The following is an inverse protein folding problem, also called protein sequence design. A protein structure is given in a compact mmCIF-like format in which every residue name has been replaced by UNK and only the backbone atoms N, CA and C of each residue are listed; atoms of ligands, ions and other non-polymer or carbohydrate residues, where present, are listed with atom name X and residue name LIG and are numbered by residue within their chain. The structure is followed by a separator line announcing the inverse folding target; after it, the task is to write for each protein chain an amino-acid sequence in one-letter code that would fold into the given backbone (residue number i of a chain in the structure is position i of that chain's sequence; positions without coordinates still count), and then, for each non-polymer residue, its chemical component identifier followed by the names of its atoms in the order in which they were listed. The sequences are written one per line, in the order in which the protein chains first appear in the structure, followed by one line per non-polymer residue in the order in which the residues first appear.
data_IF_851255251876
#
_entry.id   IF_851255251876
#
_cell.length_a   1.000
_cell.length_b   1.000
_cell.length_c   1.000
_cell.angle_alpha   90.00
_cell.angle_beta   90.00
_cell.angle_gamma   90.00
#
_symmetry.space_group_name_H-M   'P 1'
#
loop_
_entity.id
_entity.type
_entity.pdbx_description
1 polymer ?
#
# COMPACT_ATOMS: atom_id res chain seq x y z
N UNK A 1 11.28 12.36 -1.08
CA UNK A 1 10.03 12.71 -0.49
C UNK A 1 9.44 12.13 0.43
N UNK A 2 9.73 10.69 1.05
CA UNK A 2 9.42 10.37 2.10
C UNK A 2 10.28 10.81 3.35
N UNK A 3 11.21 10.76 3.12
CA UNK A 3 12.60 11.64 4.10
C UNK A 3 11.83 12.96 4.58
N UNK A 4 11.68 13.86 4.00
CA UNK A 4 10.92 15.03 4.51
C UNK A 4 9.31 15.05 4.90
N UNK A 5 8.73 13.72 4.84
CA UNK A 5 7.42 13.92 5.05
C UNK A 5 7.70 13.37 6.61
N UNK A 6 8.65 12.12 6.72
CA UNK A 6 8.56 11.60 8.17
C UNK A 6 9.79 12.01 8.55
N UNK A 7 10.48 13.23 8.66
CA UNK A 7 11.34 13.80 9.34
C UNK A 7 11.86 13.47 10.62
N UNK A 8 10.35 13.59 11.52
CA UNK A 8 10.27 13.71 12.89
C UNK A 8 9.89 12.39 13.35
N UNK A 9 10.07 11.19 12.64
CA UNK A 9 9.46 10.10 12.82
C UNK A 9 10.51 8.99 12.89
N UNK A 10 10.67 7.94 13.55
CA UNK A 10 10.92 7.09 13.23
C UNK A 10 10.55 6.14 12.75
N UNK A 11 11.05 5.34 11.29
CA UNK A 11 10.66 4.60 9.84
C UNK A 11 11.50 4.20 9.32
N UNK A 12 11.38 2.97 8.60
CA UNK A 12 11.83 2.34 7.46
C UNK A 12 11.08 2.30 6.34
N UNK A 13 11.61 2.34 5.05
CA UNK A 13 11.34 1.97 3.88
C UNK A 13 11.86 0.61 3.21
N UNK A 14 10.63 0.03 3.01
CA UNK A 14 11.05 -1.71 2.94
C UNK A 14 10.87 -1.36 1.00
N UNK A 15 11.89 -1.86 0.06
CA UNK A 15 11.62 -1.52 -1.22
C UNK A 15 11.47 -3.01 -2.06
N UNK A 16 10.49 -3.91 -2.40
CA UNK A 16 10.28 -5.25 -2.70
C UNK A 16 10.60 -4.99 -5.02
N UNK A 17 11.33 -5.51 -5.07
CA UNK A 17 11.78 -5.52 -6.23
C UNK A 17 11.20 -6.73 -7.32
N UNK A 18 10.14 -6.64 -7.62
CA UNK A 18 9.91 -7.55 -8.18
C UNK A 18 10.20 -8.31 -9.81
N UNK A 19 11.77 -8.71 -9.79
CA UNK A 19 12.22 -8.62 -10.88
C UNK A 19 12.28 -7.57 -11.70
N UNK A 20 12.92 -6.61 -11.62
CA UNK A 20 13.13 -5.88 -12.81
C UNK A 20 14.48 -6.07 -13.69
N UNK A 21 14.41 -4.95 -14.72
CA UNK A 21 14.90 -5.33 -15.65
C UNK A 21 16.33 -4.33 -16.28
N UNK A 22 16.09 -3.48 -15.37
CA UNK A 22 16.72 -2.22 -15.52
C UNK A 22 16.88 -1.76 -14.03
N UNK A 23 17.76 -0.22 -13.57
CA UNK A 23 18.71 -0.04 -12.63
C UNK A 23 18.25 -0.16 -11.24
N UNK A 24 16.85 -0.40 -10.98
CA UNK A 24 16.26 -0.50 -9.94
C UNK A 24 16.61 -1.03 -9.13
N UNK A 25 17.35 -1.96 -9.40
CA UNK A 25 18.01 -2.78 -7.95
C UNK A 25 19.05 -2.36 -7.81
N UNK A 26 20.00 -1.97 -8.36
CA UNK A 26 20.81 -1.20 -8.07
C UNK A 26 21.02 0.01 -7.08
N UNK A 27 20.42 0.82 -7.45
CA UNK A 27 19.13 1.47 -7.02
C UNK A 27 18.82 1.88 -5.50
N UNK A 28 18.53 0.92 -5.21
CA UNK A 28 17.87 0.00 -3.88
C UNK A 28 19.27 -0.32 -3.15
N UNK A 29 20.23 -0.98 -3.82
CA UNK A 29 21.29 -1.15 -2.62
C UNK A 29 22.17 0.00 -2.64
N UNK A 30 22.07 0.99 -3.48
CA UNK A 30 22.99 2.14 -3.34
C UNK A 30 22.20 2.86 -1.91
N UNK A 31 21.09 3.02 -2.13
CA UNK A 31 19.97 3.44 -0.92
C UNK A 31 20.11 2.66 0.17
N UNK A 32 20.15 1.64 0.46
CA UNK A 32 20.71 0.79 1.41
C UNK A 32 22.00 0.91 2.13
N UNK A 33 22.97 1.09 0.83
CA UNK A 33 24.25 1.16 1.43
C UNK A 33 24.27 2.83 2.49
N UNK A 34 23.96 3.26 2.06
CA UNK A 34 23.42 4.86 2.07
C UNK A 34 23.06 4.94 3.96
N UNK A 35 21.68 4.13 4.20
CA UNK A 35 20.79 4.03 5.05
C UNK A 35 20.87 2.80 5.82
N UNK A 36 21.18 1.80 6.02
CA UNK A 36 20.77 0.51 6.19
C UNK A 36 19.93 0.26 7.48
N UNK A 37 19.77 1.03 8.62
CA UNK A 37 19.14 0.65 9.43
C UNK A 37 17.51 1.54 8.92
N UNK A 38 17.34 1.98 7.87
CA UNK A 38 16.13 2.32 7.50
C UNK A 38 15.42 2.01 6.35
N UNK A 39 16.56 1.71 5.17
CA UNK A 39 16.40 1.16 3.91
C UNK A 39 16.36 -0.07 3.82
N UNK A 40 15.62 -0.91 3.54
CA UNK A 40 15.57 -2.66 3.11
C UNK A 40 15.40 -3.08 1.90
N UNK A 41 16.24 -3.32 1.64
CA UNK A 41 15.71 -4.18 -0.25
C UNK A 41 15.53 -5.88 -0.46
N UNK A 42 14.51 -6.09 -0.71
CA UNK A 42 14.07 -7.23 -0.94
C UNK A 42 14.03 -7.65 -2.63
N UNK A 43 14.69 -8.33 -3.07
CA UNK A 43 14.57 -9.18 -4.86
C UNK A 43 14.18 -10.22 -5.23
N UNK A 44 13.46 -10.02 -6.26
CA UNK A 44 13.15 -11.51 -6.23
C UNK A 44 13.50 -11.65 -8.09
N UNK A 45 13.86 -13.35 -8.04
CA UNK A 45 14.45 -13.69 -9.11
C UNK A 45 13.59 -13.69 -10.60
N UNK A 46 12.51 -13.17 -10.77
CA UNK A 46 11.96 -13.16 -11.72
C UNK A 46 10.28 -12.31 -11.01
N UNK A 47 9.61 -11.55 -12.04
CA UNK A 47 8.10 -11.34 -11.34
C UNK A 47 7.06 -12.43 -10.66
N UNK A 48 6.91 -11.83 -9.83
CA UNK A 48 6.12 -13.43 -9.02
C UNK A 48 4.83 -12.19 -8.77
N UNK A 49 4.62 -10.77 -9.02
CA UNK A 49 3.56 -10.52 -9.35
C UNK A 49 3.02 -9.25 -7.79
N UNK A 50 2.45 -8.33 -7.53
CA UNK A 50 2.19 -7.73 -6.50
C UNK A 50 1.78 -8.07 -5.51
N UNK A 51 0.64 -8.95 -5.35
CA UNK A 51 0.88 -10.46 -4.00
C UNK A 51 1.91 -10.53 -3.10
N UNK A 52 3.05 -11.47 -4.32
CA UNK A 52 3.96 -11.89 -3.18
C UNK A 52 5.01 -10.63 -3.10
N UNK A 53 5.09 -9.26 -3.54
CA UNK A 53 5.42 -8.47 -3.04
C UNK A 53 5.20 -7.78 -1.77
N UNK A 54 4.11 -7.52 -1.96
CA UNK A 54 3.10 -7.47 -0.57
C UNK A 54 3.43 -7.94 0.55
N UNK A 55 3.42 -9.46 0.44
CA UNK A 55 3.38 -10.31 1.40
C UNK A 55 4.77 -10.88 1.91
N UNK A 56 6.26 -10.36 1.06
CA UNK A 56 7.25 -10.45 1.39
C UNK A 56 7.76 -8.67 2.43
N UNK A 57 7.13 -8.10 1.69
CA UNK A 57 6.92 -6.70 2.61
C UNK A 57 6.25 -6.39 3.80
N UNK A 58 5.14 -7.39 4.01
CA UNK A 58 4.62 -7.83 5.65
C UNK A 58 5.36 -8.18 6.27
N UNK A 59 6.07 -9.81 5.70
CA UNK A 59 6.54 -10.49 6.17
C UNK A 59 8.06 -9.60 7.04
N UNK A 60 8.22 -8.68 5.89
CA UNK A 60 9.79 -7.89 6.69
C UNK A 60 9.30 -6.75 7.80
N UNK A 61 8.04 -5.97 7.57
CA UNK A 61 7.62 -5.14 8.21
C UNK A 61 8.13 -4.96 10.07
N UNK A 62 8.41 -4.13 10.51
CA UNK A 62 8.63 -4.00 11.44
C UNK A 62 7.71 -2.86 12.86
N UNK A 63 8.03 -1.99 11.82
CA UNK A 63 6.91 -0.89 12.39
C UNK A 63 5.42 -0.59 12.72
N UNK A 64 4.75 -0.25 13.89
CA UNK A 64 4.11 -0.03 14.57
C UNK A 64 2.65 -0.10 13.48
N UNK A 65 3.15 0.91 12.14
CA UNK A 65 2.22 1.03 11.63
C UNK A 65 2.65 0.76 10.20
N UNK A 66 2.08 0.03 9.23
CA UNK A 66 2.96 -0.72 7.99
C UNK A 66 1.94 0.47 6.70
N UNK A 67 2.79 1.12 6.24
CA UNK A 67 1.73 1.79 5.11
C UNK A 67 2.72 1.41 3.47
N UNK A 68 1.55 0.93 2.46
CA UNK A 68 2.18 0.36 0.93
C UNK A 68 1.81 1.75 0.44
N UNK A 69 2.90 1.56 -0.56
CA UNK A 69 2.80 2.83 -1.48
C UNK A 69 3.38 2.39 -3.19
N UNK A 70 3.00 2.96 -4.42
CA UNK A 70 3.13 2.08 -5.18
C UNK A 70 4.51 3.29 -5.99
N UNK A 71 5.39 2.69 -6.66
CA UNK A 71 6.80 3.30 -6.94
C UNK A 71 6.39 3.75 -7.51
N UNK A 72 5.34 4.65 -8.15
CA UNK A 72 5.00 4.96 -9.31
C UNK A 72 4.87 6.47 -9.40
N UNK A 73 5.08 7.03 -8.40
CA UNK A 73 5.12 8.50 -7.42
C UNK A 73 3.15 9.34 -7.96
N UNK A 74 2.67 8.65 -8.22
CA UNK A 74 1.34 8.72 -8.32
C UNK A 74 0.79 9.09 -6.82
N UNK A 75 0.87 8.56 -6.08
CA UNK A 75 0.03 9.09 -4.24
C UNK A 75 1.28 9.46 -3.48
N UNK A 76 0.56 10.72 -3.24
CA UNK A 76 1.50 11.23 -2.15
C UNK A 76 1.94 10.79 -0.46
N UNK A 77 3.29 11.19 0.02
CA UNK A 77 3.38 10.70 1.08
C UNK A 77 3.10 11.43 2.35
N UNK A 78 2.30 12.74 1.77
CA UNK A 78 2.14 13.34 3.06
C UNK A 78 0.75 12.77 3.31
N UNK A 79 0.00 12.01 2.92
CA UNK A 79 -1.17 11.63 3.17
C UNK A 79 -1.02 10.07 4.30
N UNK A 80 0.61 9.83 4.39
CA UNK A 80 0.76 9.03 5.27
C UNK A 80 0.64 9.13 6.55
N UNK A 81 0.98 10.94 6.99
CA UNK A 81 0.16 11.42 8.45
C UNK A 81 -1.12 11.54 8.76
N UNK A 82 -1.95 11.06 8.04
CA UNK A 82 -3.61 11.84 8.26
C UNK A 82 -3.78 10.26 8.16
N UNK A 83 -3.27 9.18 7.68
CA UNK A 83 -3.60 7.75 7.69
C UNK A 83 -2.84 7.05 9.31
N UNK A 84 -1.96 7.74 9.37
CA UNK A 84 -1.15 7.18 10.80
C UNK A 84 -2.44 7.39 11.71
N UNK A 85 -3.27 9.47 11.92
CA UNK A 85 -3.53 9.31 12.90
C UNK A 85 -4.81 9.05 12.74
N UNK A 86 -5.55 8.54 11.72
CA UNK A 86 -7.11 7.46 11.90
C UNK A 86 -5.90 6.28 12.29
N UNK A 87 -5.55 5.68 12.60
CA UNK A 87 -4.96 4.58 13.17
C UNK A 87 -4.83 4.74 14.28
N UNK A 88 -4.20 5.78 15.03
CA UNK A 88 -3.54 5.72 16.49
C UNK A 88 -4.31 6.72 17.23
N UNK A 89 -4.87 7.45 16.79
CA UNK A 89 -6.32 8.61 17.66
C UNK A 89 -7.79 7.87 17.11
N UNK A 90 -8.15 7.25 16.45
CA UNK A 90 -9.64 7.07 15.86
C UNK A 90 -9.55 5.57 15.91
N UNK A 91 -8.40 4.77 15.84
CA UNK A 91 -7.89 3.45 16.10
C UNK A 91 -8.65 2.12 15.25
N UNK A 92 -8.54 3.55 14.37
CA UNK A 92 -8.67 1.82 12.73
C UNK A 92 -7.56 0.97 12.86
N UNK A 93 -8.24 -0.10 12.25
CA UNK A 93 -7.19 -1.69 11.72
C UNK A 93 -6.53 -0.98 10.57
N UNK A 94 -7.04 -0.75 9.94
CA UNK A 94 -6.68 -0.31 8.37
C UNK A 94 -7.57 0.63 7.64
N UNK A 95 -6.59 1.74 7.06
CA UNK A 95 -6.89 2.99 6.35
C UNK A 95 -6.62 2.64 4.75
N UNK A 96 -8.07 2.78 4.00
CA UNK A 96 -7.34 2.74 2.38
C UNK A 96 -7.81 3.94 1.73
N UNK A 97 -6.65 4.66 1.10
CA UNK A 97 -7.22 5.80 0.45
C UNK A 97 -8.30 5.44 -0.50
N UNK A 98 -8.46 6.64 -0.84
CA UNK A 98 -9.88 6.60 -1.58
C UNK A 98 -9.41 7.95 -3.04
N UNK A 99 -9.29 7.44 -4.09
CA UNK A 99 -9.23 8.28 -5.29
C UNK A 99 -10.11 8.85 -5.74
N UNK A 100 -11.10 9.82 -4.95
CA UNK A 100 -12.30 10.43 -5.58
C UNK A 100 -12.17 10.88 -6.98
N UNK A 101 -11.27 11.55 -7.31
CA UNK A 101 -11.08 12.23 -8.62
C UNK A 101 -9.72 11.33 -9.07
N UNK A 102 -10.04 10.76 -10.15
CA UNK A 102 -9.27 9.87 -11.30
C UNK A 102 -8.96 10.79 -12.63
N UNK A 103 -8.13 10.75 -12.68
CA UNK A 103 -7.75 10.83 -14.49
C UNK A 103 -7.88 9.65 -15.40
N UNK A 104 -7.92 8.65 -14.42
CA UNK A 104 -7.88 7.64 -15.81
C UNK A 104 -9.19 7.44 -16.83
N UNK A 105 -9.19 6.90 -17.88
CA UNK A 105 -10.23 6.89 -18.85
C UNK A 105 -11.66 6.26 -18.55
N UNK A 106 -12.94 6.54 -19.01
CA UNK A 106 -14.17 6.00 -18.34
C UNK A 106 -13.89 4.63 -18.90
N UNK A 107 -13.63 3.90 -19.62
CA UNK A 107 -13.18 2.72 -19.99
C UNK A 107 -12.25 1.65 -19.09
N UNK A 108 -11.76 2.05 -18.05
CA UNK A 108 -11.16 1.63 -16.91
C UNK A 108 -12.15 1.93 -15.89
N UNK A 109 -12.69 3.41 -16.10
CA UNK A 109 -13.34 3.98 -14.62
C UNK A 109 -15.00 3.03 -14.13
N UNK A 110 -15.64 2.93 -15.36
CA UNK A 110 -16.67 2.08 -15.22
C UNK A 110 -16.75 0.45 -14.40
N UNK A 111 -16.30 -0.64 -15.18
CA UNK A 111 -15.36 -1.58 -14.58
C UNK A 111 -15.18 -1.39 -13.21
N UNK A 112 -14.08 -0.86 -12.62
CA UNK A 112 -13.36 -0.80 -10.89
C UNK A 112 -15.16 0.13 -9.87
N UNK A 113 -15.84 1.07 -11.13
CA UNK A 113 -16.82 1.32 -10.01
C UNK A 113 -17.68 0.28 -9.79
N UNK A 114 -18.19 -0.79 -10.71
CA UNK A 114 -19.13 -1.98 -10.79
C UNK A 114 -18.32 -3.02 -9.66
N UNK A 115 -17.10 -3.15 -10.10
CA UNK A 115 -16.47 -4.30 -8.97
C UNK A 115 -16.27 -3.74 -7.68
N UNK A 116 -16.15 -2.16 -7.25
CA UNK A 116 -15.97 -2.19 -6.02
C UNK A 116 -17.73 -1.76 -5.20
N UNK A 117 -18.83 -1.73 -6.05
CA UNK A 117 -19.91 -1.70 -5.83
C UNK A 117 -20.47 -3.52 -5.07
N UNK A 118 -20.09 -4.35 -6.32
CA UNK A 118 -20.36 -5.50 -5.81
C UNK A 118 -19.32 -6.18 -4.30
N UNK A 119 -17.70 -5.79 -4.84
CA UNK A 119 -17.34 -5.79 -3.36
C UNK A 119 -17.82 -5.81 -2.55
N UNK A 120 -17.83 -3.94 -2.40
CA UNK A 120 -18.95 -3.54 -0.72
C UNK A 120 -20.15 -4.60 -0.18
N UNK A 121 -21.11 -5.01 -1.29
CA UNK A 121 -22.19 -5.67 -1.00
C UNK A 121 -21.95 -6.63 -0.40
N UNK A 122 -21.23 -7.61 -0.98
CA UNK A 122 -20.69 -9.19 -0.46
C UNK A 122 -19.96 -8.72 0.67
N UNK A 123 -18.65 -8.05 0.95
CA UNK A 123 -17.84 -8.18 2.06
C UNK A 123 -18.53 -7.24 3.15
N UNK A 124 -19.71 -6.46 3.00
CA UNK A 124 -20.20 -5.52 3.44
C UNK A 124 -19.21 -4.29 4.50
N UNK A 125 -18.33 -4.28 3.72
CA UNK A 125 -17.26 -3.38 4.20
C UNK A 125 -17.67 -1.91 3.46
N UNK A 126 -17.60 -0.72 3.88
CA UNK A 126 -18.21 0.38 3.18
C UNK A 126 -16.57 1.15 2.50
N UNK A 127 -16.06 0.55 2.00
CA UNK A 127 -15.43 1.41 1.08
C UNK A 127 -15.36 1.54 -0.25
N UNK A 128 -14.87 3.00 -0.84
CA UNK A 128 -15.22 3.42 -2.03
C UNK A 128 -14.08 2.34 -3.25
N UNK A 129 -13.06 1.94 -2.52
CA UNK A 129 -12.00 1.98 -3.33
C UNK A 129 -10.84 0.85 -3.26
N UNK A 130 -11.59 -0.20 -3.07
CA UNK A 130 -10.32 -1.26 -2.53
C UNK A 130 -9.11 -1.48 -3.60
N UNK A 131 -9.01 -0.90 -4.56
CA UNK A 131 -7.83 -1.16 -5.52
C UNK A 131 -6.77 0.04 -5.26
N UNK A 132 -6.80 0.85 -4.23
CA UNK A 132 -6.09 1.88 -3.69
C UNK A 132 -4.53 1.25 -3.58
N UNK A 133 -3.58 1.69 -4.10
CA UNK A 133 -2.10 1.19 -3.66
C UNK A 133 -1.69 1.66 -2.36
N UNK A 134 -2.21 2.79 -2.25
CA UNK A 134 -1.50 3.91 -0.56
C UNK A 134 -2.62 3.25 0.35
N UNK A 135 -2.51 2.48 1.26
CA UNK A 135 -2.95 2.05 2.23
C UNK A 135 -2.25 1.52 3.88
N UNK A 136 -2.79 2.04 4.91
CA UNK A 136 -2.21 2.36 6.05
C UNK A 136 -2.81 0.56 7.45
N UNK A 137 -2.01 -0.01 7.88
CA UNK A 137 -2.34 -0.90 8.54
C UNK A 137 -1.94 -0.67 10.00
N UNK A 138 -2.32 -1.12 10.59
CA UNK A 138 -1.48 -1.92 11.98
C UNK A 138 -0.75 -2.70 11.84
N UNK A 139 0.27 -3.20 12.48
CA UNK A 139 1.30 -4.41 12.33
C UNK A 139 0.61 -5.75 12.02
N UNK A 140 0.09 -5.56 13.45
CA UNK A 140 -0.86 -6.94 13.95
C UNK A 140 -1.61 -7.09 12.32
N UNK A 141 -1.96 -6.64 11.89
CA UNK A 141 -3.40 -6.78 10.75
C UNK A 141 -2.45 -7.39 9.64
N UNK A 142 -1.48 -7.11 9.13
CA UNK A 142 -0.26 -7.25 8.02
C UNK A 142 0.35 -8.68 8.32
N UNK A 143 0.48 -8.86 9.97
CA UNK A 143 0.99 -10.48 10.47
C UNK A 143 0.06 -11.39 10.14
N UNK A 144 -1.25 -11.24 10.60
CA UNK A 144 -2.37 -11.78 10.59
C UNK A 144 -2.55 -12.67 9.21
N UNK A 145 -2.82 -11.74 8.33
CA UNK A 145 -3.34 -12.05 6.98
C UNK A 145 -1.94 -12.80 6.03
N UNK A 146 -2.17 -13.35 5.27
CA UNK A 146 -1.71 -13.95 3.96
C UNK A 146 -2.31 -13.37 2.66
N UNK A 147 -1.42 -12.66 1.73
CA UNK A 147 -1.74 -12.25 0.55
C UNK A 147 -0.92 -13.16 -1.08
N UNK A 148 -2.04 -13.48 -1.34
CA UNK A 148 -1.10 -14.50 -2.43
C UNK A 148 -1.85 -14.44 -3.67
N UNK A 149 -1.71 -14.78 -5.05
CA UNK A 149 -2.54 -14.84 -6.15
C UNK A 149 -3.05 -13.38 -6.44
N UNK A 150 -3.85 -13.11 -6.60
CA UNK A 150 -4.52 -11.61 -7.10
C UNK A 150 -5.12 -11.31 -6.11
N UNK A 151 -5.02 -11.60 -4.21
CA UNK A 151 -5.46 -11.17 -3.48
C UNK A 151 -5.03 -9.68 -2.78
N UNK A 152 -4.33 -9.22 -3.64
CA UNK A 152 -3.54 -7.65 -2.71
C UNK A 152 -5.03 -6.41 -3.16
N UNK A 153 -5.92 -6.98 -3.77
CA UNK A 153 -7.18 -5.80 -4.17
C UNK A 153 -8.34 -6.36 -3.24
N UNK A 154 -8.03 -7.91 -2.43
CA UNK A 154 -8.88 -7.96 -1.72
C UNK A 154 -8.49 -7.98 0.39
N UNK A 155 -7.53 -7.17 0.60
CA UNK A 155 -6.33 -6.68 1.54
C UNK A 155 -7.65 -6.63 2.93
N UNK A 156 -8.51 -5.56 2.82
CA UNK A 156 -9.85 -4.97 3.28
C UNK A 156 -10.56 -6.57 3.81
N UNK A 157 -10.67 -7.19 3.03
CA UNK A 157 -11.47 -8.54 3.19
C UNK A 157 -10.97 -9.71 4.15
N UNK A 158 -9.89 -9.64 4.13
CA UNK A 158 -8.82 -10.75 4.47
C UNK A 158 -8.54 -9.82 5.95
N UNK A 159 -8.40 -8.99 6.00
CA UNK A 159 -8.59 -8.40 7.15
C UNK A 159 -9.64 -8.37 8.14
N UNK A 160 -10.87 -8.09 7.59
CA UNK A 160 -12.16 -8.56 7.90
C UNK A 160 -12.00 -10.18 9.13
N UNK A 161 -11.68 -10.85 7.70
CA UNK A 161 -11.97 -12.23 7.90
C UNK A 161 -11.09 -12.58 9.08
N UNK A 162 -10.11 -12.01 9.22
CA UNK A 162 -8.86 -12.39 10.15
C UNK A 162 -9.55 -11.23 11.04
N UNK A 163 -10.47 -10.85 11.72
CA UNK A 163 -11.18 -10.24 12.68
C UNK A 163 -10.91 -8.55 13.31
N UNK A 164 -10.10 -8.25 11.90
CA UNK A 164 -10.34 -6.46 12.18
C UNK A 164 -11.17 -5.88 11.34
N UNK A 165 -11.97 -5.24 12.23
CA UNK A 165 -13.47 -5.09 11.80
C UNK A 165 -12.78 -3.14 11.59
N UNK A 166 -12.32 -2.47 12.29
CA UNK A 166 -12.42 -1.07 12.05
C UNK A 166 -11.83 -0.89 10.77
N UNK A 167 -12.02 -1.04 9.64
CA UNK A 167 -11.81 -0.61 8.41
C UNK A 167 -12.22 0.64 7.81
N UNK A 168 -11.22 1.75 7.27
CA UNK A 168 -11.57 3.22 6.89
C UNK A 168 -11.39 3.50 6.11
N UNK A 169 -11.31 4.67 5.27
CA UNK A 169 -11.39 4.81 4.10
C UNK A 169 -10.37 6.69 4.03
N UNK A 170 -9.74 6.73 3.48
CA UNK A 170 -8.89 8.33 3.47
C UNK A 170 -9.00 8.65 2.03
N UNK A 171 -9.49 10.28 2.09
CA UNK A 171 -9.45 10.75 0.69
C UNK A 171 -8.37 10.81 0.16
N UNK A 172 -7.74 10.93 -0.91
CA UNK A 172 -6.23 11.08 -1.14
C UNK A 172 -6.23 11.14 -2.07
N UNK A 173 -5.09 12.39 -2.73
CA UNK A 173 -4.68 12.93 -3.75
C UNK A 173 -4.38 12.07 -4.82
N UNK A 174 -4.39 12.54 -6.15
CA UNK A 174 -3.94 11.04 -7.00
C UNK A 174 -3.37 12.31 -8.00
N UNK A 175 -1.77 12.07 -8.30
CA UNK A 175 -1.26 12.53 -9.45
C UNK A 175 -1.21 11.72 -10.36
N UNK A 176 -0.88 12.56 -11.59
CA UNK A 176 -0.91 11.81 -13.30
C UNK A 176 0.78 11.18 -13.08
N UNK A 177 0.82 9.82 -13.56
CA UNK A 177 1.95 9.06 -14.14
C UNK A 177 3.22 9.98 -14.33
N UNK A 178 4.14 9.84 -13.98
CA UNK A 178 5.15 10.50 -14.12
C UNK A 178 6.41 9.81 -14.65
N UNK A 179 6.48 8.41 -14.44
CA UNK A 179 7.21 7.41 -14.78
C UNK A 179 6.69 6.20 -14.49
N UNK A 180 7.50 5.34 -15.46
CA UNK A 180 7.05 4.18 -15.61
C UNK A 180 5.47 3.49 -16.69
N UNK A 181 5.30 2.16 -17.64
CA UNK A 181 4.77 1.89 -18.47
C UNK A 181 3.31 1.38 -17.85
#
# INVERSE_FOLDING_TARGET
WIDRVLAERAYEVIFVDDGSKDNSWEIIEQLHAADPERVVGIRFSRNYGKSAGLQKGFEAARGRIVVTLDADLQDSPEEILDMERLILEEGYDLVSGWKKKRHDPLSKTIPTRLYNAATRWVSGIALHDFNCGLKAYRLEVVKAIEVQGEMHRYIPILAKDAGFNRIGEQVVQHQSRKYGT
#
